data_IF_373915372380
#
_entry.id   IF_373915372380
#
_cell.length_a   1.000
_cell.length_b   1.000
_cell.length_c   1.000
_cell.angle_alpha   90.00
_cell.angle_beta   90.00
_cell.angle_gamma   90.00
#
_symmetry.space_group_name_H-M   'P 1'
#
loop_
_entity.id
_entity.type
_entity.pdbx_description
1 polymer ?
#
# COMPACT_ATOMS: atom_id res chain seq x y z
N UNK A 1 -9.89 3.38 16.14
CA UNK A 1 -9.71 2.64 14.80
C UNK A 1 -11.51 2.28 14.11
N UNK A 2 -12.30 1.87 15.06
CA UNK A 2 -13.69 1.18 14.68
C UNK A 2 -14.47 2.51 14.84
N UNK A 3 -14.62 3.71 14.48
CA UNK A 3 -15.26 4.63 14.47
C UNK A 3 -16.45 4.57 13.01
N UNK A 4 -15.53 4.36 12.03
CA UNK A 4 -15.99 3.84 10.35
C UNK A 4 -15.77 2.40 9.91
N UNK A 5 -16.13 2.26 9.25
CA UNK A 5 -15.80 0.63 8.27
C UNK A 5 -14.96 1.01 7.65
N UNK A 6 -14.29 2.33 7.44
CA UNK A 6 -13.54 2.74 6.44
C UNK A 6 -12.30 3.05 7.74
N UNK A 7 -12.53 3.78 8.26
CA UNK A 7 -10.93 3.65 9.68
C UNK A 7 -10.63 2.09 10.20
N UNK A 8 -11.30 1.77 10.08
CA UNK A 8 -11.26 0.05 10.64
C UNK A 8 -10.90 -0.32 9.31
N UNK A 9 -11.22 0.01 8.33
CA UNK A 9 -10.32 -0.96 6.80
C UNK A 9 -8.85 -0.24 6.80
N UNK A 10 -8.49 1.03 7.30
CA UNK A 10 -7.02 1.17 7.83
C UNK A 10 -6.58 0.45 8.75
N UNK A 11 -6.73 0.89 9.79
CA UNK A 11 -6.38 -0.27 11.03
C UNK A 11 -5.72 -1.83 10.47
N UNK A 12 -7.11 -2.34 9.77
CA UNK A 12 -6.32 -3.78 9.67
C UNK A 12 -5.20 -3.37 8.02
N UNK A 13 -5.19 -2.81 7.27
CA UNK A 13 -4.77 -2.44 6.47
C UNK A 13 -3.14 -2.34 6.79
N UNK A 14 -3.22 -1.40 8.18
CA UNK A 14 -1.67 -1.06 8.75
C UNK A 14 -0.99 -2.39 9.62
N UNK A 15 -1.97 -3.23 10.40
CA UNK A 15 -1.78 -4.44 10.68
C UNK A 15 -1.25 -5.27 10.05
N UNK A 16 -1.84 -5.40 8.81
CA UNK A 16 -1.50 -6.24 7.72
C UNK A 16 0.37 -5.87 7.23
N UNK A 17 0.30 -4.66 6.77
CA UNK A 17 1.47 -4.08 6.25
C UNK A 17 2.67 -4.25 7.61
N UNK A 18 1.96 -3.94 8.88
CA UNK A 18 3.12 -4.32 9.80
C UNK A 18 3.70 -5.23 10.01
N UNK A 19 2.92 -6.15 10.10
CA UNK A 19 2.95 -8.18 10.13
C UNK A 19 3.77 -8.70 9.09
N UNK A 20 2.89 -8.38 7.93
CA UNK A 20 3.54 -9.62 6.70
C UNK A 20 4.52 -8.57 5.77
N UNK A 21 4.73 -7.82 5.63
CA UNK A 21 5.14 -6.63 5.21
C UNK A 21 6.86 -5.92 5.39
N UNK A 22 6.65 -5.12 6.42
CA UNK A 22 8.03 -4.34 7.33
C UNK A 22 8.49 -5.39 7.64
N UNK A 23 7.66 -6.10 9.22
CA UNK A 23 8.80 -6.56 9.71
C UNK A 23 8.77 -7.92 9.45
N UNK A 24 8.22 -8.55 8.40
CA UNK A 24 8.77 -9.68 7.90
C UNK A 24 10.17 -9.41 6.96
N UNK A 25 10.10 -8.38 6.45
CA UNK A 25 10.95 -7.96 5.61
C UNK A 25 12.48 -7.41 6.15
N UNK A 26 11.99 -7.03 7.70
CA UNK A 26 13.27 -6.45 8.51
C UNK A 26 13.79 -7.65 9.31
N UNK A 27 12.99 -9.19 9.55
CA UNK A 27 13.80 -9.80 9.36
C UNK A 27 14.30 -11.35 8.80
N UNK A 28 13.92 -10.63 7.67
CA UNK A 28 14.50 -12.11 6.57
C UNK A 28 15.57 -10.84 5.79
N UNK A 29 16.04 -9.65 6.64
CA UNK A 29 17.38 -8.96 6.16
C UNK A 29 16.94 -8.44 5.18
N UNK A 30 15.82 -7.85 4.60
CA UNK A 30 15.36 -6.66 3.76
C UNK A 30 15.19 -5.24 4.48
N UNK A 31 15.03 -4.46 3.47
CA UNK A 31 14.62 -3.30 3.93
C UNK A 31 13.01 -2.62 4.08
N UNK A 32 12.48 -2.65 5.21
CA UNK A 32 11.45 -1.73 5.18
C UNK A 32 11.02 -0.73 4.50
N UNK A 33 9.81 -0.13 4.28
CA UNK A 33 9.32 1.44 4.08
C UNK A 33 9.20 1.90 5.22
N UNK A 34 9.55 3.44 4.92
CA UNK A 34 8.62 4.58 5.77
C UNK A 34 7.66 4.01 5.06
N UNK A 35 6.25 5.10 6.45
CA UNK A 35 4.99 5.04 6.23
C UNK A 35 3.90 6.77 6.83
N UNK A 36 5.05 7.57 6.39
CA UNK A 36 4.73 8.76 6.89
C UNK A 36 4.59 9.47 8.00
N UNK A 37 4.45 8.41 8.82
CA UNK A 37 4.76 8.67 10.37
C UNK A 37 5.58 7.62 11.61
N UNK A 38 5.87 8.27 12.37
CA UNK A 38 6.84 7.50 13.29
C UNK A 38 7.97 7.21 13.05
N UNK A 39 8.46 7.80 12.26
CA UNK A 39 9.90 7.46 11.85
C UNK A 39 11.17 8.31 12.63
N UNK A 40 12.43 7.80 12.73
CA UNK A 40 13.19 8.72 12.83
C UNK A 40 14.46 8.57 12.26
N UNK A 41 15.23 9.29 11.66
CA UNK A 41 16.68 9.49 10.93
C UNK A 41 17.21 10.22 11.33
N UNK A 42 19.05 9.73 11.33
CA UNK A 42 20.05 9.72 11.76
C UNK A 42 20.12 11.31 11.17
N UNK A 43 20.67 12.32 12.51
CA UNK A 43 21.20 13.65 12.01
C UNK A 43 22.00 13.68 11.00
N UNK A 44 23.11 13.01 11.27
CA UNK A 44 24.17 13.62 10.27
C UNK A 44 24.08 13.19 8.65
N UNK A 45 22.79 12.23 8.41
CA UNK A 45 22.21 11.56 7.44
C UNK A 45 21.50 12.68 6.41
N UNK A 46 20.71 13.53 7.58
CA UNK A 46 20.36 14.68 7.04
C UNK A 46 21.13 15.68 6.70
N UNK A 47 21.87 16.06 7.42
CA UNK A 47 23.17 16.98 7.30
C UNK A 47 23.75 16.99 6.25
N UNK A 48 24.16 15.98 5.47
CA UNK A 48 24.81 15.79 4.62
C UNK A 48 24.39 15.60 3.31
N UNK A 49 22.88 15.08 3.08
CA UNK A 49 22.18 14.53 2.16
C UNK A 49 20.91 16.04 2.06
N UNK A 50 20.67 16.06 2.91
CA UNK A 50 19.02 16.66 2.69
C UNK A 50 17.96 15.75 2.99
N UNK A 51 16.62 16.45 3.08
CA UNK A 51 15.24 15.85 2.58
C UNK A 51 14.74 16.44 1.65
N UNK A 52 15.56 15.89 0.05
CA UNK A 52 15.25 16.54 -0.93
C UNK A 52 14.59 15.21 -1.72
N UNK A 53 13.21 15.61 -1.28
CA UNK A 53 12.16 14.81 -1.89
C UNK A 53 11.34 15.45 -2.88
N UNK A 54 10.90 14.85 -3.64
CA UNK A 54 9.61 15.55 -4.93
C UNK A 54 8.46 14.86 -5.45
N UNK A 55 8.11 13.97 -4.59
CA UNK A 55 6.91 13.38 -4.72
C UNK A 55 6.16 13.10 -4.11
N UNK A 56 4.67 12.72 -4.15
CA UNK A 56 3.90 13.01 -3.08
C UNK A 56 3.67 12.09 -2.01
N UNK A 57 4.86 10.67 -1.96
CA UNK A 57 5.14 9.89 -0.96
C UNK A 57 6.56 10.28 -0.74
N UNK A 58 6.55 11.03 0.42
CA UNK A 58 8.03 11.81 0.51
C UNK A 58 8.70 10.55 0.91
N UNK A 59 8.05 9.95 2.62
CA UNK A 59 8.23 8.57 3.06
C UNK A 59 9.24 7.60 2.41
N UNK A 60 8.29 7.10 0.77
CA UNK A 60 8.39 6.07 -0.24
C UNK A 60 9.43 6.26 -0.95
N UNK A 61 9.60 7.99 -1.16
CA UNK A 61 10.64 8.30 -1.94
C UNK A 61 12.09 8.28 -1.06
N UNK A 62 12.13 8.58 0.11
CA UNK A 62 13.31 8.67 0.89
C UNK A 62 14.05 7.20 1.29
N UNK A 63 12.78 6.47 1.52
CA UNK A 63 13.36 5.14 1.72
C UNK A 63 13.73 4.26 0.38
N UNK A 64 12.91 4.88 -0.91
CA UNK A 64 13.90 3.84 -1.86
C UNK A 64 15.02 4.61 -2.87
N UNK A 65 15.21 5.82 -2.03
CA UNK A 65 16.57 6.53 -2.58
C UNK A 65 17.56 5.97 -1.39
N UNK A 66 17.67 5.49 -0.16
CA UNK A 66 18.10 4.94 0.45
C UNK A 66 18.78 3.54 0.30
N UNK A 67 17.40 2.48 0.04
CA UNK A 67 17.64 1.50 -0.77
C UNK A 67 18.20 1.33 -1.80
N UNK A 68 18.26 2.32 -3.13
CA UNK A 68 19.00 2.24 -4.39
C UNK A 68 20.59 2.70 -3.80
N UNK A 69 20.65 3.13 -2.78
CA UNK A 69 22.16 3.46 -2.01
C UNK A 69 22.73 2.36 -1.13
N UNK A 70 22.02 1.22 -1.22
CA UNK A 70 22.46 -0.06 -0.42
C UNK A 70 22.29 -0.27 1.27
N UNK A 71 21.70 1.47 1.73
CA UNK A 71 21.22 1.49 2.91
C UNK A 71 20.13 0.73 3.59
N UNK A 72 19.97 0.27 4.31
CA UNK A 72 19.17 -0.87 5.00
C UNK A 72 18.10 0.31 6.29
N UNK A 73 16.80 0.09 5.69
CA UNK A 73 16.13 1.25 6.97
C UNK A 73 15.78 0.20 7.94
N UNK A 74 15.44 -0.03 9.54
CA UNK A 74 15.32 -0.23 10.38
C UNK A 74 13.67 -0.43 10.78
N UNK A 75 13.18 -1.31 11.51
CA UNK A 75 12.20 -1.36 12.14
C UNK A 75 11.64 -1.60 13.67
N UNK A 76 11.70 -0.62 14.19
CA UNK A 76 11.16 -0.90 16.06
C UNK A 76 9.82 -1.37 16.40
N UNK A 77 9.41 -2.82 16.41
CA UNK A 77 8.18 -3.40 17.17
C UNK A 77 8.00 -2.66 17.83
N UNK A 78 8.76 -2.47 18.90
CA UNK A 78 8.03 -2.21 20.38
C UNK A 78 7.71 -0.42 20.30
N UNK A 79 7.90 -0.06 18.94
CA UNK A 79 7.57 1.37 18.91
C UNK A 79 5.76 1.38 18.24
N UNK A 80 5.28 2.23 19.23
CA UNK A 80 3.75 2.20 18.44
C UNK A 80 3.11 3.50 18.46
N UNK A 81 3.44 3.78 17.16
CA UNK A 81 2.27 5.44 17.01
C UNK A 81 0.82 5.23 16.62
N UNK A 82 0.30 6.57 17.07
CA UNK A 82 -1.29 5.96 16.60
C UNK A 82 -1.67 7.55 15.82
N UNK A 83 -2.09 7.35 14.29
CA UNK A 83 -2.50 8.13 13.38
C UNK A 83 -4.27 8.27 13.08
N UNK A 84 -4.52 9.35 13.24
CA UNK A 84 -5.77 9.96 12.66
C UNK A 84 -6.14 9.15 11.51
N UNK A 85 -6.94 8.57 10.98
CA UNK A 85 -7.30 8.03 9.53
C UNK A 85 -8.88 8.55 9.26
N UNK A 86 -8.87 8.58 7.85
CA UNK A 86 -10.19 9.22 7.15
C UNK A 86 -11.24 8.54 8.12
N UNK A 87 -12.34 9.27 8.60
CA UNK A 87 -13.56 7.88 9.02
C UNK A 87 -14.51 8.13 7.30
N UNK A 88 -14.22 9.23 6.26
CA UNK A 88 -15.15 8.86 5.51
C UNK A 88 -14.52 8.41 4.33
N UNK A 89 -15.31 7.52 3.15
CA UNK A 89 -15.15 6.99 2.06
C UNK A 89 -14.31 7.94 0.91
N UNK A 90 -14.78 9.01 0.94
CA UNK A 90 -14.65 9.92 -0.32
C UNK A 90 -12.92 10.59 0.31
N UNK A 91 -12.91 11.41 1.45
CA UNK A 91 -11.44 11.38 1.93
C UNK A 91 -10.69 10.39 1.62
N UNK A 92 -10.99 9.46 2.12
CA UNK A 92 -10.16 8.19 1.93
C UNK A 92 -9.72 7.59 0.49
N UNK A 93 -10.52 8.19 -0.30
CA UNK A 93 -9.80 7.91 -1.78
C UNK A 93 -9.12 9.15 -2.33
N UNK A 94 -9.29 9.95 -1.71
CA UNK A 94 -8.62 11.80 -2.57
C UNK A 94 -7.19 11.06 -1.41
N UNK A 95 -7.12 10.78 -0.09
CA UNK A 95 -5.80 10.73 0.46
C UNK A 95 -4.85 8.88 -0.32
N UNK A 96 -5.79 7.91 -0.63
CA UNK A 96 -5.11 6.79 -1.17
C UNK A 96 -4.84 6.83 -3.35
N UNK A 97 -5.90 8.25 -3.58
CA UNK A 97 -5.50 8.69 -5.26
C UNK A 97 -3.70 9.50 -4.84
N UNK A 98 -3.70 10.24 -3.66
CA UNK A 98 -2.61 10.83 -3.71
C UNK A 98 -0.98 9.84 -3.65
N UNK A 99 -1.08 8.56 -2.51
CA UNK A 99 -0.49 7.74 -2.57
C UNK A 99 -0.12 7.20 -3.96
N UNK A 100 -1.12 6.44 -4.64
CA UNK A 100 -1.31 5.65 -5.68
C UNK A 100 -0.56 7.26 -7.20
N UNK A 101 -0.68 8.16 -7.54
CA UNK A 101 0.16 9.00 -7.98
C UNK A 101 1.67 9.08 -7.41
N UNK A 102 2.20 9.24 -5.94
CA UNK A 102 3.31 9.26 -5.57
C UNK A 102 4.28 7.86 -5.83
N UNK A 103 3.08 6.85 -5.78
CA UNK A 103 3.97 5.52 -6.47
C UNK A 103 4.50 5.72 -7.63
N UNK A 104 3.65 6.47 -8.78
CA UNK A 104 3.65 6.29 -10.12
C UNK A 104 5.01 7.22 -10.25
N UNK A 105 5.24 8.36 -9.12
CA UNK A 105 6.25 9.18 -9.29
C UNK A 105 7.76 8.65 -8.94
N UNK A 106 7.36 8.14 -7.86
CA UNK A 106 8.26 7.25 -7.24
C UNK A 106 8.87 6.03 -8.58
N UNK A 107 8.26 5.52 -9.36
CA UNK A 107 8.87 4.26 -10.08
C UNK A 107 9.18 4.87 -11.41
N UNK A 108 8.64 6.46 -11.50
CA UNK A 108 9.40 7.16 -12.64
C UNK A 108 10.67 7.69 -12.55
N UNK A 109 10.93 8.07 -11.31
CA UNK A 109 12.05 8.74 -10.86
C UNK A 109 13.32 7.63 -10.39
N UNK A 110 13.07 6.65 -9.88
CA UNK A 110 13.79 5.86 -9.13
C UNK A 110 13.87 4.52 -9.62
N UNK A 111 13.26 3.92 -10.94
CA UNK A 111 13.24 2.45 -11.31
C UNK A 111 14.61 2.57 -11.80
N UNK A 112 15.14 3.25 -12.34
CA UNK A 112 16.67 2.91 -13.25
C UNK A 112 17.82 3.02 -11.78
N UNK A 113 17.77 3.64 -10.59
CA UNK A 113 18.75 3.88 -9.39
C UNK A 113 18.45 2.91 -8.87
N UNK A 114 16.93 2.25 -8.40
CA UNK A 114 16.89 0.88 -8.29
C UNK A 114 18.11 -0.49 -9.23
N UNK A 115 17.36 -0.40 -10.18
CA UNK A 115 18.26 -1.32 -11.17
C UNK A 115 19.74 -1.37 -11.15
N UNK A 116 20.50 -0.14 -11.18
CA UNK A 116 21.79 0.25 -10.51
C UNK A 116 22.01 -0.23 -9.48
N UNK A 117 21.34 -0.10 -8.68
CA UNK A 117 21.38 -0.89 -7.36
C UNK A 117 21.75 -2.20 -6.88
N UNK A 118 21.09 -2.69 -7.24
CA UNK A 118 21.09 -4.31 -7.88
C UNK A 118 22.21 -4.47 -8.38
N UNK A 119 22.71 -3.88 -9.64
CA UNK A 119 23.90 -4.38 -9.81
C UNK A 119 25.37 -4.26 -9.17
N UNK A 120 25.30 -3.14 -8.77
CA UNK A 120 26.40 -1.79 -7.58
C UNK A 120 26.16 -2.26 -6.45
N UNK A 121 24.98 -2.81 -5.99
CA UNK A 121 25.14 -3.30 -4.37
C UNK A 121 24.99 -4.85 -4.29
N UNK A 122 24.36 -5.84 -5.23
CA UNK A 122 24.23 -6.84 -5.36
C UNK A 122 23.79 -7.50 -4.14
N UNK A 123 22.60 -6.15 -3.70
CA UNK A 123 21.57 -6.71 -2.13
C UNK A 123 20.30 -7.32 -2.49
N UNK A 124 19.50 -7.90 -2.27
CA UNK A 124 18.13 -8.28 -2.65
C UNK A 124 17.11 -7.45 -2.20
N UNK A 125 17.24 -6.19 -1.22
CA UNK A 125 16.99 -5.44 -0.92
C UNK A 125 16.61 -4.24 -1.89
N UNK A 126 17.33 -4.42 -2.98
CA UNK A 126 17.09 -3.34 -4.71
C UNK A 126 16.14 -4.32 -5.44
N UNK A 127 16.40 -5.59 -5.34
CA UNK A 127 15.23 -6.07 -5.60
C UNK A 127 14.11 -6.50 -5.65
N UNK A 128 13.73 -5.99 -3.93
CA UNK A 128 13.00 -6.09 -3.65
C UNK A 128 12.23 -4.40 -3.78
N UNK A 129 13.04 -3.41 -3.77
CA UNK A 129 12.43 -2.25 -3.96
C UNK A 129 12.22 -2.05 -5.21
N UNK A 130 12.71 -2.86 -6.35
CA UNK A 130 12.35 -2.99 -7.72
C UNK A 130 11.01 -3.70 -7.79
N UNK A 131 10.35 -4.19 -7.03
CA UNK A 131 9.49 -5.54 -6.95
C UNK A 131 8.36 -4.72 -6.51
N UNK A 132 8.54 -4.33 -5.63
CA UNK A 132 7.65 -2.82 -4.96
C UNK A 132 6.93 -1.66 -5.81
N UNK A 133 8.29 -1.30 -6.53
CA UNK A 133 7.58 -0.18 -8.01
C UNK A 133 6.96 -0.81 -9.14
N UNK A 134 6.91 -1.90 -8.96
CA UNK A 134 6.79 -2.86 -10.19
C UNK A 134 5.30 -3.24 -9.99
N UNK A 135 4.65 -2.98 -8.90
CA UNK A 135 3.28 -3.14 -8.53
C UNK A 135 2.34 -2.48 -9.25
N UNK A 136 2.27 -1.23 -9.61
CA UNK A 136 1.42 -0.71 -11.06
C UNK A 136 1.67 -0.99 -12.00
N UNK A 137 3.37 -1.50 -12.71
CA UNK A 137 2.73 -1.98 -14.45
C UNK A 137 2.83 -3.55 -14.16
N UNK A 138 2.55 -4.12 -13.09
CA UNK A 138 2.08 -5.56 -12.32
C UNK A 138 0.16 -5.74 -12.55
N UNK A 139 -0.04 -4.61 -12.00
CA UNK A 139 -1.68 -4.23 -12.20
C UNK A 139 -2.23 -3.89 -13.17
N UNK A 140 -1.50 -3.22 -14.41
CA UNK A 140 -2.32 -2.88 -15.54
C UNK A 140 -1.98 -3.92 -16.05
N UNK A 141 -0.91 -4.39 -16.72
CA UNK A 141 -0.25 -5.95 -17.19
C UNK A 141 -1.77 -6.90 -16.93
N UNK A 142 -2.09 -7.51 -15.55
CA UNK A 142 -2.84 -8.35 -15.12
C UNK A 142 -4.54 -7.72 -15.66
N UNK A 143 -4.62 -6.71 -15.72
CA UNK A 143 -6.21 -5.81 -16.06
C UNK A 143 -6.23 -6.17 -17.30
N UNK A 144 -4.91 -5.93 -18.35
CA UNK A 144 -4.92 -6.24 -20.16
C UNK A 144 -4.84 -7.49 -20.31
N UNK A 145 -4.34 -8.50 -19.28
CA UNK A 145 -4.44 -9.78 -19.28
C UNK A 145 -6.01 -10.49 -19.02
N UNK A 146 -6.84 -10.03 -18.54
CA UNK A 146 -8.33 -10.07 -17.89
C UNK A 146 -9.03 -9.31 -19.18
N UNK A 147 -8.89 -8.38 -19.85
CA UNK A 147 -9.20 -7.90 -20.76
C UNK A 147 -9.50 -9.13 -21.93
N UNK A 148 -8.10 -9.01 -22.45
CA UNK A 148 -7.99 -10.33 -23.40
C UNK A 148 -8.66 -11.53 -23.27
N UNK A 149 -8.52 -11.95 -22.33
CA UNK A 149 -9.04 -13.42 -22.19
C UNK A 149 -10.62 -12.74 -21.92
N UNK A 150 -11.10 -12.09 -21.86
CA UNK A 150 -12.77 -11.87 -21.98
C UNK A 150 -12.83 -11.53 -23.31
N UNK A 151 -12.34 -10.95 -24.65
CA UNK A 151 -11.94 -10.70 -25.53
C UNK A 151 -11.81 -12.19 -26.20
N UNK A 152 -11.18 -13.30 -25.54
CA UNK A 152 -11.01 -14.63 -26.51
C UNK A 152 -12.37 -15.45 -26.25
N UNK A 153 -13.08 -15.58 -24.69
CA UNK A 153 -14.03 -16.70 -24.38
C UNK A 153 -15.47 -16.37 -25.27
N UNK A 154 -15.19 -14.69 -25.45
CA UNK A 154 -16.34 -14.10 -26.16
C UNK A 154 -16.36 -14.79 -27.40
N UNK A 155 -15.10 -14.39 -28.31
CA UNK A 155 -14.81 -14.66 -29.28
C UNK A 155 -15.22 -16.20 -29.60
N UNK A 156 -14.89 -17.35 -28.99
CA UNK A 156 -15.14 -18.45 -28.66
C UNK A 156 -16.55 -19.16 -28.75
N UNK A 157 -17.31 -18.04 -28.96
CA UNK A 157 -18.51 -17.95 -28.04
C UNK A 157 -19.26 -18.64 -26.99
N UNK A 158 -18.88 -18.91 -25.80
CA UNK A 158 -19.07 -19.24 -24.39
C UNK A 158 -20.17 -18.16 -24.30
N UNK A 159 -21.14 -19.25 -23.46
CA UNK A 159 -22.17 -18.44 -22.55
C UNK A 159 -22.18 -17.73 -21.63
N UNK A 160 -22.77 -16.96 -21.27
CA UNK A 160 -22.77 -15.67 -20.24
C UNK A 160 -22.68 -16.84 -19.32
N UNK A 161 -23.49 -17.97 -19.07
CA UNK A 161 -23.18 -18.67 -17.86
C UNK A 161 -21.81 -18.82 -17.52
N UNK A 162 -21.12 -19.88 -18.52
CA UNK A 162 -19.59 -20.56 -18.88
C UNK A 162 -18.61 -19.20 -18.11
N UNK A 163 -19.40 -17.87 -18.86
CA UNK A 163 -18.37 -17.19 -17.93
C UNK A 163 -18.38 -16.80 -16.52
N UNK A 164 -19.78 -16.55 -16.17
CA UNK A 164 -19.92 -16.52 -14.42
C UNK A 164 -19.42 -17.13 -13.82
N UNK A 165 -19.32 -18.76 -14.28
CA UNK A 165 -18.36 -19.93 -13.85
C UNK A 165 -17.34 -20.08 -13.49
N UNK A 166 -17.10 -19.46 -14.89
CA UNK A 166 -15.13 -19.26 -14.56
C UNK A 166 -14.61 -18.24 -13.88
N UNK A 167 -15.42 -17.38 -14.04
CA UNK A 167 -14.83 -15.78 -12.92
C UNK A 167 -15.14 -16.20 -11.62
N UNK A 168 -16.69 -16.45 -11.00
CA UNK A 168 -17.01 -16.78 -9.86
C UNK A 168 -16.30 -17.43 -8.77
N UNK A 169 -15.19 -18.23 -9.40
CA UNK A 169 -14.46 -18.67 -7.91
C UNK A 169 -13.24 -17.31 -7.77
N UNK A 170 -13.09 -16.84 -9.18
CA UNK A 170 -11.80 -15.69 -8.52
C UNK A 170 -12.74 -14.48 -8.52
N UNK A 171 -13.75 -14.02 -8.02
CA UNK A 171 -14.61 -12.90 -7.26
C UNK A 171 -14.85 -13.44 -6.49
N UNK A 172 -15.35 -15.02 -5.79
CA UNK A 172 -15.60 -15.35 -4.63
C UNK A 172 -14.34 -15.52 -3.55
N UNK A 173 -12.84 -15.53 -4.30
CA UNK A 173 -11.68 -15.58 -3.59
C UNK A 173 -11.11 -13.96 -3.29
N UNK A 174 -11.78 -13.42 -3.97
CA UNK A 174 -11.46 -11.33 -4.05
C UNK A 174 -12.19 -11.22 -2.42
N UNK A 175 -13.52 -11.69 -2.39
CA UNK A 175 -14.49 -11.19 -1.61
C UNK A 175 -14.16 -11.98 0.04
N UNK A 176 -13.73 -13.11 -0.49
CA UNK A 176 -13.37 -14.23 0.98
C UNK A 176 -11.81 -13.69 1.76
N UNK A 177 -10.94 -14.02 0.89
CA UNK A 177 -10.02 -14.01 1.62
C UNK A 177 -9.28 -12.95 2.29
N UNK A 178 -9.77 -11.50 1.19
CA UNK A 178 -9.41 -10.50 2.37
C UNK A 178 -9.87 -10.53 3.79
N UNK A 179 -11.13 -10.66 3.86
CA UNK A 179 -11.87 -10.68 5.65
C UNK A 179 -11.48 -12.02 6.35
N UNK A 180 -10.83 -13.11 5.83
CA UNK A 180 -10.25 -14.31 5.91
C UNK A 180 -8.65 -13.68 6.89
N UNK A 181 -7.90 -12.93 5.92
CA UNK A 181 -6.55 -12.65 6.04
C UNK A 181 -6.54 -11.55 7.56
N UNK A 182 -7.67 -10.14 7.48
CA UNK A 182 -7.56 -9.54 8.17
C UNK A 182 -7.90 -10.52 9.64
N UNK A 183 -9.16 -11.16 9.68
CA UNK A 183 -9.09 -11.63 10.69
C UNK A 183 -7.82 -12.91 11.11
N UNK A 184 -7.40 -12.94 10.74
CA UNK A 184 -6.17 -14.18 11.00
C UNK A 184 -5.07 -12.86 11.51
N UNK A 185 -4.83 -11.82 11.17
CA UNK A 185 -3.81 -10.91 11.48
C UNK A 185 -4.77 -10.32 13.05
N UNK A 186 -6.17 -9.87 13.06
CA UNK A 186 -6.86 -9.83 14.39
C UNK A 186 -6.22 -10.03 15.54
N UNK A 187 -6.35 -11.94 15.13
CA UNK A 187 -6.10 -12.85 16.28
C UNK A 187 -4.61 -12.91 16.58
N UNK A 188 -3.77 -12.88 15.10
CA UNK A 188 -2.17 -13.04 15.76
C UNK A 188 -1.96 -11.78 16.53
N UNK A 189 -2.65 -10.30 16.46
CA UNK A 189 -2.18 -9.69 17.03
C UNK A 189 -3.03 -9.10 18.60
N UNK A 190 -3.57 -10.18 18.93
CA UNK A 190 -4.43 -10.11 19.94
C UNK A 190 -5.30 -8.98 19.72
N UNK A 191 -6.25 -8.16 18.89
CA UNK A 191 -6.57 -7.32 18.80
C UNK A 191 -8.12 -8.16 18.75
N UNK A 192 -8.93 -6.51 19.29
CA UNK A 192 -10.70 -7.05 19.34
C UNK A 192 -11.18 -6.74 18.26
N UNK A 193 -11.91 -8.34 18.46
CA UNK A 193 -12.43 -8.38 16.88
C UNK A 193 -13.73 -7.89 16.81
N UNK A 194 -14.61 -7.80 17.77
CA UNK A 194 -16.23 -7.44 18.19
C UNK A 194 -15.67 -6.00 17.17
N UNK A 195 -15.74 -5.19 17.77
CA UNK A 195 -15.35 -3.70 17.23
C UNK A 195 -14.57 -3.37 15.78
N UNK A 196 -14.16 -4.32 15.21
CA UNK A 196 -13.92 -4.35 13.90
C UNK A 196 -14.61 -4.97 12.58
N UNK A 197 -16.09 -5.32 13.81
CA UNK A 197 -16.79 -6.95 12.39
C UNK A 197 -17.14 -5.74 11.34
N UNK A 198 -17.49 -4.52 11.46
CA UNK A 198 -17.73 -3.74 10.05
C UNK A 198 -16.61 -3.37 9.29
N UNK A 199 -15.29 -3.24 10.03
CA UNK A 199 -13.88 -3.31 8.62
C UNK A 199 -13.58 -4.57 8.02
N UNK A 200 -14.06 -5.40 8.96
CA UNK A 200 -13.63 -6.90 8.18
C UNK A 200 -14.67 -7.59 7.36
N UNK A 201 -15.88 -7.14 7.07
CA UNK A 201 -16.89 -7.49 6.06
C UNK A 201 -16.64 -6.25 5.23
N UNK A 202 -16.68 -5.25 5.42
CA UNK A 202 -16.61 -3.77 4.34
C UNK A 202 -14.84 -4.72 3.53
N UNK A 203 -13.79 -4.84 3.87
CA UNK A 203 -12.21 -4.54 3.53
C UNK A 203 -12.39 -5.25 2.40
N UNK A 204 -13.41 -6.24 1.64
CA UNK A 204 -13.16 -6.60 0.31
C UNK A 204 -13.21 -5.09 -0.51
N UNK A 205 -14.07 -4.49 -0.03
CA UNK A 205 -14.85 -3.27 -1.01
C UNK A 205 -13.43 -2.11 -0.50
N UNK A 206 -12.85 -2.34 0.49
CA UNK A 206 -11.73 -1.20 0.87
C UNK A 206 -10.90 -1.58 -0.26
N UNK A 207 -10.05 -2.59 -0.30
CA UNK A 207 -9.56 -3.44 -0.85
C UNK A 207 -9.52 -3.15 -2.68
N UNK A 208 -10.62 -3.80 -2.80
CA UNK A 208 -10.98 -3.26 -4.51
C UNK A 208 -11.31 -2.29 -4.87
N UNK A 209 -11.28 -0.83 -4.05
CA UNK A 209 -11.32 0.31 -4.62
C UNK A 209 -10.39 0.91 -4.75
N UNK A 210 -8.92 -0.19 -4.73
CA UNK A 210 -7.51 0.38 -5.21
C UNK A 210 -7.46 0.35 -6.33
N UNK A 211 -7.91 -1.03 -6.81
CA UNK A 211 -7.92 -0.93 -8.24
C UNK A 211 -8.49 0.45 -9.25
N UNK A 212 -10.07 1.10 -8.68
CA UNK A 212 -10.13 1.99 -9.33
C UNK A 212 -9.81 3.46 -9.05
N UNK A 213 -9.17 3.19 -7.85
CA UNK A 213 -8.11 4.54 -7.42
C UNK A 213 -6.84 4.46 -7.98
N UNK A 214 -6.31 3.31 -8.50
CA UNK A 214 -4.78 3.17 -9.36
C UNK A 214 -5.07 3.90 -10.89
N UNK A 215 -6.35 2.60 -11.55
CA UNK A 215 -6.38 3.55 -12.73
C UNK A 215 -7.36 4.77 -12.92
N UNK A 216 -7.52 5.40 -12.03
CA UNK A 216 -8.08 7.05 -11.76
C UNK A 216 -6.36 7.62 -11.95
N UNK A 217 -5.01 7.41 -10.91
CA UNK A 217 -4.23 7.78 -10.77
C UNK A 217 -3.17 7.54 -12.53
N UNK A 218 -3.32 6.57 -12.98
CA UNK A 218 -2.93 6.37 -14.22
C UNK A 218 -3.43 7.52 -15.19
N UNK A 219 -4.95 7.49 -15.29
CA UNK A 219 -5.75 8.43 -16.34
C UNK A 219 -5.31 9.68 -16.20
N UNK A 220 -5.84 9.84 -14.76
CA UNK A 220 -5.67 11.79 -14.74
C UNK A 220 -4.75 11.75 -12.91
N UNK A 221 -3.68 11.55 -13.01
CA UNK A 221 -2.95 12.04 -11.79
C UNK A 221 -2.73 13.12 -11.69
N UNK A 222 -3.31 13.55 -10.19
CA UNK A 222 -3.73 14.83 -9.47
C UNK A 222 -2.20 15.47 -8.69
N UNK A 223 -1.63 15.96 -9.43
CA UNK A 223 0.00 16.17 -8.55
C UNK A 223 -0.33 17.12 -7.44
N UNK A 224 -1.39 17.97 -7.07
CA UNK A 224 -1.82 18.59 -5.93
C UNK A 224 -1.93 18.16 -4.65
N UNK A 225 -1.17 18.95 -3.72
CA UNK A 225 -1.17 18.19 -2.34
C UNK A 225 -2.72 18.21 -1.41
N UNK A 226 -3.76 17.70 -1.09
CA UNK A 226 -4.61 18.23 -0.68
C UNK A 226 -4.53 17.98 0.87
N UNK A 227 -5.12 18.81 1.64
CA UNK A 227 -4.76 18.77 2.67
C UNK A 227 -6.37 17.50 3.40
N UNK A 228 -6.23 16.68 4.01
CA UNK A 228 -6.54 16.12 4.95
C UNK A 228 -7.51 16.68 5.93
N UNK A 229 -8.79 16.56 6.25
CA UNK A 229 -8.91 17.27 7.68
C UNK A 229 -9.34 16.29 9.03
N UNK A 230 -8.54 16.53 9.89
CA UNK A 230 -8.31 16.00 11.18
C UNK A 230 -9.90 16.05 11.98
N UNK A 231 -11.01 15.37 12.48
CA UNK A 231 -11.85 15.51 13.13
C UNK A 231 -11.64 15.64 14.61
N UNK A 232 -10.39 14.96 15.12
CA UNK A 232 -10.06 14.65 16.74
C UNK A 232 -9.31 16.04 17.01
N UNK A 233 -9.83 16.58 18.18
CA UNK A 233 -9.33 17.68 18.49
C UNK A 233 -8.62 16.98 20.23
N UNK A 234 -7.42 16.35 19.81
CA UNK A 234 -6.87 16.02 20.95
C UNK A 234 -5.74 17.27 21.48
N UNK A 235 -6.53 17.77 22.83
CA UNK A 235 -5.80 18.51 23.96
C UNK A 235 -4.53 17.72 24.14
N UNK A 236 -3.68 18.01 24.14
CA UNK A 236 -2.41 17.22 24.41
C UNK A 236 -2.49 17.99 26.09
N UNK A 237 -2.74 17.37 27.18
CA UNK A 237 -2.64 17.73 28.67
C UNK A 237 -1.16 18.06 28.63
N UNK A 238 -0.88 19.43 28.97
CA UNK A 238 0.66 19.82 29.31
C UNK A 238 0.84 19.29 30.39
#
# INVERSE_FOLDING_TARGET
>A
PSDSWVSAGYAIFYWTMHRFYHLARYNIGLSPLLNGTGFMVKYDLIKAEGWNTKTLTEDIEFSLINIAKGRKLGWATDAKVYDEQPLGFKQSWTQRTRWSVGHLQCFKYYIKDLAAGVVRNRKMMNVDGLLYLMGMPILIVTLAILVINLIIYLGDGMTLAGLIWNYAKYLLATFIMPPLTALFVLILDKRPIKPMLKGLLCYPLFLGSWILINIKALIKPNTTWEKIDHVRDIKVKS
#
